data_IF_523879571228
#
_entry.id   IF_523879571228
#
_cell.length_a   1.000
_cell.length_b   1.000
_cell.length_c   1.000
_cell.angle_alpha   90.00
_cell.angle_beta   90.00
_cell.angle_gamma   90.00
#
_symmetry.space_group_name_H-M   'P 1'
#
loop_
_entity.id
_entity.type
_entity.pdbx_description
1 polymer ?
#
# COMPACT_ATOMS: atom_id res chain seq x y z
N UNK A 1 -0.83 4.02 0.73
CA UNK A 1 -0.09 3.21 0.12
C UNK A 1 0.90 2.13 1.16
N UNK A 2 1.01 1.01 1.31
CA UNK A 2 1.54 0.09 2.61
C UNK A 2 2.03 -0.88 1.99
N UNK A 3 3.43 -0.91 2.49
CA UNK A 3 4.52 -1.52 2.41
C UNK A 3 4.83 -2.93 2.84
N UNK A 4 5.11 -4.54 2.54
CA UNK A 4 5.34 -5.36 3.01
C UNK A 4 6.46 -5.95 3.36
N UNK A 5 7.30 -5.86 4.47
CA UNK A 5 8.54 -6.45 4.66
C UNK A 5 9.15 -7.82 4.71
N UNK A 6 7.85 -8.71 5.44
CA UNK A 6 8.06 -10.05 5.56
C UNK A 6 6.61 -11.19 4.99
N UNK A 7 7.08 -12.56 4.35
CA UNK A 7 5.82 -13.01 4.60
C UNK A 7 5.25 -13.52 5.51
N UNK A 8 4.05 -13.29 5.77
CA UNK A 8 3.00 -13.82 7.15
C UNK A 8 3.24 -12.84 7.88
N UNK A 9 3.99 -11.50 8.24
CA UNK A 9 3.80 -10.72 9.12
C UNK A 9 3.50 -8.86 8.78
N UNK A 10 2.81 -9.02 8.87
CA UNK A 10 2.01 -6.96 8.77
C UNK A 10 2.73 -6.16 9.38
N UNK A 11 3.52 -5.63 9.47
CA UNK A 11 4.10 -4.37 10.07
C UNK A 11 3.79 -3.29 9.45
N UNK A 12 3.29 -2.56 10.55
CA UNK A 12 2.48 -1.35 10.48
C UNK A 12 3.45 -0.12 10.71
N UNK A 13 3.67 0.48 9.86
CA UNK A 13 4.72 2.11 9.56
C UNK A 13 4.30 2.92 8.66
N UNK A 14 4.09 4.25 8.90
CA UNK A 14 3.39 5.24 7.72
C UNK A 14 4.80 5.54 7.03
N UNK A 15 5.64 5.18 6.04
CA UNK A 15 6.47 4.61 5.16
C UNK A 15 5.95 6.06 4.26
N UNK A 16 6.96 6.88 4.98
CA UNK A 16 7.73 8.32 4.36
C UNK A 16 6.51 9.30 3.69
N UNK A 17 6.30 10.39 4.06
CA UNK A 17 5.57 11.30 4.21
C UNK A 17 5.60 12.37 2.59
N UNK A 18 5.50 11.13 1.62
CA UNK A 18 5.27 12.35 0.41
C UNK A 18 3.73 12.29 0.31
N UNK A 19 3.54 14.17 -0.24
CA UNK A 19 2.24 14.08 -0.44
C UNK A 19 1.90 13.71 -2.46
N UNK A 20 0.83 12.28 -2.18
CA UNK A 20 1.02 11.34 -3.68
C UNK A 20 -0.48 12.44 -4.02
N UNK A 21 -0.48 12.99 -5.20
CA UNK A 21 -1.78 13.45 -5.31
C UNK A 21 -2.29 12.48 -6.11
N UNK A 22 -3.82 12.11 -5.58
CA UNK A 22 -4.58 10.73 -5.79
C UNK A 22 -5.09 10.62 -7.15
N UNK A 23 -4.57 11.05 -8.16
CA UNK A 23 -4.75 10.27 -9.68
C UNK A 23 -3.60 10.40 -10.47
N UNK A 24 -2.79 9.28 -11.09
CA UNK A 24 -1.92 9.01 -11.63
C UNK A 24 -0.34 8.21 -10.97
N UNK A 25 -0.15 7.00 -10.94
CA UNK A 25 0.61 6.86 -10.75
C UNK A 25 1.57 6.48 -9.47
N UNK A 26 0.76 6.88 -8.41
CA UNK A 26 0.85 6.45 -6.59
C UNK A 26 2.02 5.01 -6.35
N UNK A 27 2.53 4.56 -7.17
CA UNK A 27 3.11 2.98 -7.35
C UNK A 27 4.49 3.73 -7.91
N UNK A 28 5.01 4.86 -8.79
CA UNK A 28 5.75 5.20 -8.96
C UNK A 28 6.44 6.24 -7.88
N UNK A 29 5.59 7.29 -7.24
CA UNK A 29 6.25 7.59 -6.30
C UNK A 29 6.13 7.18 -4.67
N UNK A 30 5.86 6.28 -4.70
CA UNK A 30 6.02 4.92 -3.77
C UNK A 30 7.90 3.93 -3.76
N UNK A 31 7.46 4.00 -5.13
CA UNK A 31 9.20 3.45 -5.46
C UNK A 31 9.80 4.37 -5.50
N UNK A 32 9.76 5.58 -5.64
CA UNK A 32 11.03 6.63 -5.68
C UNK A 32 11.25 6.77 -4.24
N UNK A 33 9.99 6.41 -3.36
CA UNK A 33 10.47 6.31 -1.74
C UNK A 33 10.97 5.46 -0.94
N UNK A 34 10.52 4.03 -1.86
CA UNK A 34 11.28 2.42 -1.63
C UNK A 34 12.76 2.79 -2.11
N UNK A 35 13.14 3.70 -2.91
CA UNK A 35 14.91 3.84 -3.40
C UNK A 35 15.52 5.19 -2.84
N UNK A 36 14.82 6.21 -2.04
CA UNK A 36 15.43 7.32 -1.43
C UNK A 36 15.36 7.01 -0.16
N UNK A 37 14.54 5.76 0.73
CA UNK A 37 14.69 5.49 1.92
C UNK A 37 15.78 5.06 2.56
N UNK A 38 15.94 6.00 3.74
CA UNK A 38 17.43 5.71 4.68
C UNK A 38 16.87 5.33 6.01
N UNK A 39 15.84 4.14 5.86
CA UNK A 39 15.25 3.21 6.94
C UNK A 39 16.07 1.75 7.27
N UNK A 40 16.21 1.19 7.68
CA UNK A 40 16.90 -0.44 7.78
C UNK A 40 15.69 -1.57 7.33
N UNK A 41 14.58 -0.79 7.01
CA UNK A 41 13.50 -1.82 6.03
C UNK A 41 13.94 -2.37 5.15
N UNK A 42 13.77 -3.35 4.40
CA UNK A 42 13.80 -3.60 3.15
C UNK A 42 12.65 -4.40 2.92
N UNK A 43 12.09 -3.34 2.10
CA UNK A 43 10.32 -3.85 1.62
C UNK A 43 10.95 -4.75 0.13
N UNK A 44 10.03 -5.49 0.43
CA UNK A 44 9.94 -6.61 -0.93
C UNK A 44 8.70 -6.52 -1.60
N UNK A 45 7.57 -6.02 -1.45
CA UNK A 45 6.41 -6.45 -2.29
C UNK A 45 5.99 -4.54 -2.09
N UNK A 46 5.10 -4.60 -3.25
CA UNK A 46 4.40 -2.95 -2.63
C UNK A 46 2.96 -3.89 -3.02
N UNK A 47 2.18 -3.54 -2.69
CA UNK A 47 0.69 -3.49 -2.87
C UNK A 47 -0.11 -1.94 -3.04
N UNK A 48 -0.74 -2.03 -4.08
CA UNK A 48 -1.04 -0.78 -4.80
C UNK A 48 -2.80 -0.75 -5.63
N UNK A 49 -3.51 0.29 -5.76
CA UNK A 49 -4.91 0.36 -5.87
C UNK A 49 -4.59 0.06 -7.77
N UNK A 50 -5.48 -0.45 -8.62
CA UNK A 50 -5.73 -0.51 -9.70
C UNK A 50 -5.13 0.71 -10.71
N UNK A 51 -5.64 1.39 -10.29
CA UNK A 51 -5.06 3.01 -11.32
C UNK A 51 -4.00 3.48 -11.48
N UNK A 52 -3.05 2.61 -10.41
CA UNK A 52 -2.02 3.08 -10.43
C UNK A 52 -0.72 1.82 -11.70
N UNK A 53 -1.60 1.01 -12.03
CA UNK A 53 -1.28 -0.27 -12.57
C UNK A 53 -0.87 -0.38 -13.93
N UNK A 54 0.47 -0.63 -15.01
CA UNK A 54 0.44 -0.81 -16.29
C UNK A 54 1.46 -1.65 -16.37
N UNK A 55 1.66 -2.64 -17.01
CA UNK A 55 2.78 -3.30 -17.38
C UNK A 55 4.26 -2.29 -17.67
N UNK A 56 4.58 -1.31 -18.03
CA UNK A 56 5.96 -0.63 -17.59
C UNK A 56 6.01 -0.45 -15.91
N UNK A 57 5.33 0.33 -15.23
CA UNK A 57 5.08 0.05 -13.86
C UNK A 57 5.35 -1.63 -13.03
N UNK A 58 4.76 -2.37 -13.95
CA UNK A 58 5.47 -3.64 -13.38
C UNK A 58 7.17 -4.66 -14.10
N UNK A 59 7.41 -3.88 -14.88
CA UNK A 59 8.52 -3.77 -15.47
C UNK A 59 9.44 -3.23 -14.55
N UNK A 60 9.22 -2.00 -14.10
CA UNK A 60 10.32 -1.31 -13.75
C UNK A 60 10.59 -2.15 -12.18
N UNK A 61 9.69 -2.16 -11.38
CA UNK A 61 9.61 -2.95 -10.13
C UNK A 61 9.97 -3.99 -10.71
N UNK A 62 9.82 -4.76 -11.25
CA UNK A 62 10.97 -6.15 -11.56
C UNK A 62 11.95 -5.99 -11.55
N UNK A 63 12.87 -4.97 -12.73
CA UNK A 63 14.00 -4.65 -13.06
C UNK A 63 15.12 -4.30 -11.36
N UNK A 64 14.32 -3.71 -10.22
CA UNK A 64 14.33 -3.57 -9.43
C UNK A 64 14.22 -4.34 -8.22
N UNK A 65 13.76 -5.36 -8.81
CA UNK A 65 13.89 -6.86 -7.87
C UNK A 65 12.76 -6.43 -6.93
N UNK A 66 11.85 -5.80 -7.11
CA UNK A 66 10.74 -5.39 -6.11
C UNK A 66 9.42 -6.53 -7.01
N UNK A 67 8.61 -6.99 -5.81
CA UNK A 67 7.41 -7.72 -6.24
C UNK A 67 6.33 -6.29 -6.07
N UNK A 68 5.67 -5.70 -7.34
CA UNK A 68 4.88 -5.52 -7.52
C UNK A 68 3.46 -6.19 -7.43
N UNK A 69 2.43 -6.05 -6.43
CA UNK A 69 1.51 -6.36 -6.18
C UNK A 69 -0.11 -5.77 -5.99
N UNK A 70 -0.74 -5.34 -7.58
CA UNK A 70 -1.77 -4.48 -7.13
C UNK A 70 -3.07 -5.33 -7.20
N UNK A 71 -4.12 -4.76 -6.27
CA UNK A 71 -5.34 -4.98 -6.60
C UNK A 71 -5.74 -4.63 -8.40
N UNK A 72 -6.04 -5.61 -8.80
CA UNK A 72 -6.47 -5.07 -10.45
C UNK A 72 -8.48 -4.96 -10.89
N UNK A 73 -9.05 -4.41 -10.92
CA UNK A 73 -10.17 -4.58 -11.24
C UNK A 73 -10.28 -5.15 -12.29
N UNK A 74 -11.53 -5.73 -12.98
CA UNK A 74 -11.50 -5.80 -14.44
C UNK A 74 -10.70 -7.59 -14.80
N UNK A 75 -10.13 -8.47 -13.88
CA UNK A 75 -9.23 -9.61 -13.82
C UNK A 75 -9.97 -10.37 -15.27
N UNK A 76 -11.28 -10.45 -15.74
CA UNK A 76 -11.74 -11.13 -16.76
C UNK A 76 -10.87 -10.20 -17.75
N UNK A 77 -11.01 -9.08 -17.90
CA UNK A 77 -10.53 -7.99 -19.42
C UNK A 77 -8.59 -8.39 -19.18
N UNK A 78 -8.12 -8.84 -18.79
CA UNK A 78 -6.73 -9.01 -18.37
C UNK A 78 -5.74 -9.69 -19.21
N UNK A 79 -5.20 -9.41 -20.19
CA UNK A 79 -4.48 -10.49 -21.00
C UNK A 79 -3.68 -11.30 -20.10
N UNK A 80 -3.24 -12.47 -20.91
CA UNK A 80 -2.53 -13.15 -20.47
C UNK A 80 -1.16 -13.63 -21.46
N UNK A 81 -0.13 -13.27 -21.16
CA UNK A 81 1.10 -13.19 -22.09
C UNK A 81 2.10 -15.19 -22.14
N UNK A 82 2.35 -15.61 -23.53
CA UNK A 82 3.52 -16.21 -23.65
C UNK A 82 4.51 -16.36 -23.86
N UNK A 83 5.66 -16.42 -23.67
CA UNK A 83 7.02 -16.82 -24.15
C UNK A 83 7.06 -17.27 -25.31
N UNK A 84 6.75 -18.48 -25.19
CA UNK A 84 6.34 -19.17 -26.60
C UNK A 84 5.61 -19.50 -26.99
N UNK A 85 5.77 -19.19 -28.03
CA UNK A 85 4.05 -19.48 -29.53
C UNK A 85 3.89 -20.88 -29.73
N UNK A 86 5.34 -21.85 -29.31
CA UNK A 86 4.50 -23.31 -29.68
C UNK A 86 4.32 -23.87 -28.48
N UNK A 87 3.82 -23.58 -27.21
CA UNK A 87 3.98 -23.83 -25.61
C UNK A 87 2.32 -24.18 -25.58
N UNK A 88 2.14 -25.48 -25.27
CA UNK A 88 0.22 -26.24 -25.38
C UNK A 88 0.34 -25.84 -23.61
N UNK A 89 -0.06 -24.80 -23.14
CA UNK A 89 -1.08 -24.67 -22.01
C UNK A 89 -2.31 -25.54 -22.37
N UNK A 90 -2.95 -26.69 -22.75
CA UNK A 90 -4.42 -27.17 -22.50
C UNK A 90 -5.40 -26.58 -22.55
N UNK A 91 -6.08 -26.45 -21.65
CA UNK A 91 -7.29 -25.61 -21.42
C UNK A 91 -6.97 -23.94 -21.34
N UNK A 92 -5.63 -23.50 -21.41
CA UNK A 92 -5.59 -21.84 -20.54
C UNK A 92 -4.97 -22.06 -21.89
N UNK A 93 -5.17 -22.35 -23.12
CA UNK A 93 -4.25 -22.00 -24.24
C UNK A 93 -5.44 -20.98 -25.46
N UNK A 94 -6.90 -20.28 -24.82
CA UNK A 94 -7.37 -19.79 -25.07
C UNK A 94 -7.47 -18.36 -24.07
N UNK A 95 -6.96 -18.62 -22.67
CA UNK A 95 -6.44 -17.68 -22.41
C UNK A 95 -5.44 -16.98 -22.36
N UNK A 96 -3.86 -17.63 -22.70
CA UNK A 96 -2.68 -17.47 -22.70
C UNK A 96 -2.59 -17.08 -24.27
N UNK A 97 -3.74 -16.01 -25.33
CA UNK A 97 -3.91 -15.80 -26.92
C UNK A 97 -2.49 -14.89 -27.30
N UNK A 98 -1.96 -13.93 -25.84
CA UNK A 98 -0.69 -13.13 -26.58
C UNK A 98 0.38 -13.48 -26.06
N UNK A 99 1.35 -13.04 -27.17
CA UNK A 99 2.72 -13.32 -26.88
C UNK A 99 3.57 -12.26 -26.42
N UNK A 100 4.78 -11.90 -25.92
CA UNK A 100 5.76 -11.51 -25.43
C UNK A 100 7.03 -11.35 -26.69
N UNK A 101 7.22 -10.37 -26.57
CA UNK A 101 8.04 -10.17 -27.63
C UNK A 101 9.93 -9.98 -27.17
N UNK A 102 10.09 -11.41 -26.94
CA UNK A 102 11.49 -11.58 -26.34
C UNK A 102 12.59 -11.26 -27.14
N UNK A 103 12.27 -10.90 -28.29
CA UNK A 103 13.61 -10.41 -29.09
C UNK A 103 13.54 -8.76 -28.72
N UNK A 104 12.41 -7.93 -28.77
CA UNK A 104 12.62 -6.62 -28.62
C UNK A 104 13.54 -6.64 -26.71
N UNK A 105 13.00 -6.97 -26.02
CA UNK A 105 13.52 -7.55 -24.31
C UNK A 105 15.01 -7.66 -24.84
N UNK A 106 15.61 -8.65 -25.36
CA UNK A 106 16.79 -8.96 -25.42
C UNK A 106 17.71 -7.47 -25.95
N UNK A 107 17.39 -7.25 -27.06
CA UNK A 107 17.55 -6.06 -28.02
C UNK A 107 18.19 -4.66 -27.06
N UNK A 108 17.36 -4.70 -26.17
CA UNK A 108 17.46 -3.53 -25.46
C UNK A 108 17.68 -3.58 -24.07
N UNK A 109 17.80 -4.96 -23.57
CA UNK A 109 18.06 -5.50 -22.18
C UNK A 109 19.60 -4.59 -21.79
N UNK A 110 20.34 -4.44 -22.21
CA UNK A 110 21.60 -3.16 -21.39
C UNK A 110 20.92 -1.75 -21.09
N UNK A 111 19.87 -1.54 -21.93
CA UNK A 111 19.18 -0.19 -21.67
C UNK A 111 18.14 -0.07 -20.42
N UNK A 112 17.78 -1.18 -20.67
CA UNK A 112 16.57 -1.49 -19.26
C UNK A 112 18.11 -1.37 -18.04
N UNK A 113 18.79 -2.38 -18.49
CA UNK A 113 19.49 -2.31 -16.84
C UNK A 113 20.33 -0.70 -16.66
N UNK A 114 20.46 0.06 -17.71
CA UNK A 114 20.51 1.49 -17.45
C UNK A 114 19.69 1.59 -16.90
N UNK A 115 18.38 2.23 -17.10
CA UNK A 115 17.54 2.59 -16.71
C UNK A 115 16.91 2.19 -15.26
N UNK A 116 17.56 1.03 -14.67
CA UNK A 116 17.68 0.24 -13.56
C UNK A 116 19.02 0.82 -12.49
N UNK A 117 19.94 1.00 -13.06
CA UNK A 117 21.19 1.76 -12.69
C UNK A 117 20.93 2.87 -12.07
N UNK A 118 20.23 3.99 -13.51
CA UNK A 118 20.33 5.07 -12.74
C UNK A 118 19.18 5.85 -12.04
N UNK A 119 18.05 4.71 -11.59
CA UNK A 119 17.05 4.94 -10.47
C UNK A 119 17.60 4.20 -9.15
N UNK A 120 18.41 3.72 -9.26
CA UNK A 120 19.19 3.06 -8.55
C UNK A 120 20.31 3.97 -7.49
N UNK A 121 21.10 4.73 -8.18
CA UNK A 121 21.75 5.73 -7.94
C UNK A 121 21.05 6.84 -7.92
N UNK A 122 20.14 7.28 -8.04
CA UNK A 122 19.33 8.49 -7.83
C UNK A 122 19.50 9.43 -8.81
N UNK A 123 19.99 9.09 -9.94
CA UNK A 123 19.85 10.18 -11.41
C UNK A 123 18.95 10.78 -11.77
N UNK A 124 18.31 9.87 -11.61
CA UNK A 124 16.36 10.29 -11.90
C UNK A 124 15.55 9.87 -11.51
N UNK A 125 14.51 10.18 -11.06
CA UNK A 125 13.30 9.67 -10.34
C UNK A 125 12.44 8.77 -10.78
N UNK A 126 11.63 7.46 -10.53
CA UNK A 126 10.96 6.90 -11.41
C UNK A 126 10.01 7.67 -11.81
N UNK A 127 9.63 8.50 -11.02
CA UNK A 127 7.97 9.14 -11.17
C UNK A 127 8.11 9.69 -12.12
N UNK A 128 9.58 10.71 -12.74
CA UNK A 128 9.97 11.19 -13.61
C UNK A 128 10.06 10.70 -14.81
N UNK A 129 11.09 9.15 -15.11
CA UNK A 129 11.58 8.74 -16.19
C UNK A 129 10.04 8.24 -16.66
N UNK A 130 8.99 7.73 -16.13
CA UNK A 130 7.93 7.26 -17.00
C UNK A 130 7.07 8.29 -17.15
N UNK A 131 7.52 9.71 -17.17
CA UNK A 131 6.46 10.99 -17.59
C UNK A 131 7.15 10.86 -19.17
N UNK A 132 8.56 11.13 -19.57
CA UNK A 132 9.05 10.80 -20.32
C UNK A 132 9.23 10.02 -21.63
N UNK A 133 9.33 8.56 -20.87
CA UNK A 133 9.43 6.80 -21.51
C UNK A 133 7.98 6.91 -21.97
N UNK A 134 6.63 7.70 -21.05
CA UNK A 134 5.70 7.10 -21.30
C UNK A 134 4.82 7.46 -22.37
N UNK A 135 5.09 8.75 -22.81
CA UNK A 135 4.39 9.36 -23.67
C UNK A 135 3.98 8.62 -25.36
N UNK A 136 3.35 8.87 -25.60
CA UNK A 136 2.90 8.19 -26.67
C UNK A 136 3.23 8.93 -28.17
N UNK A 137 3.36 8.87 -29.22
CA UNK A 137 3.71 7.39 -29.43
C UNK A 137 5.40 7.35 -28.79
N UNK A 138 5.22 5.57 -28.08
CA UNK A 138 6.21 5.07 -27.90
C UNK A 138 7.78 4.50 -28.09
N UNK A 139 8.71 5.28 -27.95
CA UNK A 139 9.95 4.56 -28.46
C UNK A 139 10.36 3.44 -28.26
N UNK A 140 11.37 3.15 -28.87
CA UNK A 140 11.77 0.93 -28.93
C UNK A 140 11.76 0.81 -27.34
N UNK A 141 12.39 1.86 -26.60
CA UNK A 141 13.10 1.31 -24.83
C UNK A 141 12.08 1.03 -24.05
N UNK A 142 10.57 1.95 -24.35
CA UNK A 142 9.44 2.16 -23.79
C UNK A 142 8.67 0.69 -23.73
N UNK A 143 8.65 0.60 -25.59
CA UNK A 143 8.11 -0.67 -25.73
C UNK A 143 8.43 -1.93 -25.77
N UNK A 144 10.04 -2.09 -25.16
CA UNK A 144 10.72 -2.90 -24.14
C UNK A 144 10.44 -3.41 -23.10
N UNK A 145 10.51 -1.97 -22.56
CA UNK A 145 10.26 -1.79 -21.06
C UNK A 145 8.43 -2.68 -20.85
N UNK A 146 7.89 -2.15 -21.34
CA UNK A 146 6.36 -2.64 -21.91
C UNK A 146 6.16 -4.18 -21.80
N UNK A 147 6.94 -4.77 -22.77
CA UNK A 147 6.89 -6.04 -23.06
C UNK A 147 7.78 -6.60 -22.14
N UNK A 148 8.56 -6.29 -21.63
CA UNK A 148 9.13 -7.27 -20.08
C UNK A 148 8.36 -7.15 -18.87
N UNK A 149 7.82 -6.04 -18.89
CA UNK A 149 6.68 -5.83 -17.81
C UNK A 149 5.29 -6.73 -17.89
N UNK A 150 4.96 -7.39 -19.31
CA UNK A 150 4.14 -8.30 -19.20
C UNK A 150 4.65 -9.38 -19.03
N UNK A 151 5.41 -9.99 -18.55
CA UNK A 151 6.29 -11.23 -17.55
C UNK A 151 5.28 -11.20 -16.11
N UNK A 152 5.87 -10.22 -15.39
CA UNK A 152 5.32 -10.01 -14.01
C UNK A 152 4.27 -9.84 -13.83
N UNK A 153 3.36 -9.26 -14.93
CA UNK A 153 1.99 -8.84 -14.73
C UNK A 153 1.52 -9.81 -15.23
N UNK A 154 1.59 -11.06 -16.09
CA UNK A 154 1.13 -12.07 -16.28
C UNK A 154 1.55 -13.40 -15.02
N UNK A 155 2.67 -13.04 -14.31
CA UNK A 155 3.07 -13.94 -13.28
C UNK A 155 1.75 -13.46 -11.73
N UNK A 156 1.99 -12.19 -11.52
CA UNK A 156 0.92 -11.21 -10.83
C UNK A 156 -0.48 -12.26 -11.47
N UNK A 157 -1.03 -12.09 -12.38
CA UNK A 157 -2.38 -12.78 -12.40
C UNK A 157 -2.46 -14.49 -11.65
N UNK A 158 -1.86 -15.04 -12.65
CA UNK A 158 -2.05 -16.40 -12.18
C UNK A 158 -1.54 -16.83 -10.94
N UNK A 159 -0.49 -15.98 -10.00
CA UNK A 159 -0.46 -15.97 -8.66
C UNK A 159 -2.18 -15.74 -8.05
N UNK A 160 -2.37 -14.86 -8.31
CA UNK A 160 -3.59 -14.32 -7.99
C UNK A 160 -4.86 -15.01 -7.89
N UNK A 161 -4.78 -15.84 -9.12
CA UNK A 161 -6.20 -17.01 -9.46
C UNK A 161 -5.47 -18.13 -8.44
N UNK A 162 -4.21 -18.96 -8.53
CA UNK A 162 -3.77 -20.24 -7.64
C UNK A 162 -4.00 -19.93 -6.30
N UNK A 163 -3.57 -18.69 -5.95
CA UNK A 163 -3.14 -19.11 -4.33
C UNK A 163 -3.97 -18.24 -3.81
N UNK A 164 -4.67 -18.54 -2.94
CA UNK A 164 -6.13 -17.83 -1.97
C UNK A 164 -5.52 -16.65 -0.50
N UNK A 165 -4.65 -16.96 -0.14
CA UNK A 165 -3.74 -16.48 0.59
C UNK A 165 -2.58 -15.06 -0.18
N UNK A 166 -2.33 -15.37 -1.33
CA UNK A 166 -2.08 -14.17 -1.96
C UNK A 166 -3.07 -12.80 -2.03
N UNK A 167 -4.07 -13.65 -2.23
CA UNK A 167 -4.94 -12.99 -2.75
C UNK A 167 -5.58 -12.37 -1.22
N UNK A 168 -6.07 -13.03 -0.44
CA UNK A 168 -6.37 -12.23 1.21
C UNK A 168 -5.20 -11.62 1.69
N UNK A 169 -3.88 -11.52 1.43
CA UNK A 169 -2.97 -10.54 2.03
C UNK A 169 -3.11 -8.98 0.71
N UNK A 170 -3.45 -8.82 -0.38
CA UNK A 170 -3.97 -8.12 -0.97
C UNK A 170 -4.96 -7.02 -0.66
N UNK A 171 -6.05 -7.93 -0.33
CA UNK A 171 -7.50 -7.18 0.34
C UNK A 171 -7.15 -6.67 1.77
N UNK A 172 -6.67 -7.55 2.17
CA UNK A 172 -5.92 -7.00 3.76
C UNK A 172 -5.67 -5.69 4.05
N UNK A 173 -4.46 -5.78 3.06
CA UNK A 173 -3.62 -4.47 2.73
C UNK A 173 -4.64 -3.25 2.05
N UNK A 174 -5.51 -3.50 0.99
CA UNK A 174 -6.20 -2.71 0.63
C UNK A 174 -7.60 -2.04 1.59
N UNK A 175 -7.76 -3.25 2.51
CA UNK A 175 -8.48 -2.57 3.50
C UNK A 175 -8.17 -1.23 4.68
N UNK A 176 -6.62 -1.98 4.77
CA UNK A 176 -6.30 -1.44 5.72
C UNK A 176 -5.65 0.47 4.92
N UNK A 177 -5.78 0.38 3.94
CA UNK A 177 -5.87 1.50 3.11
C UNK A 177 -6.98 2.13 3.15
N UNK A 178 -7.83 1.79 2.64
CA UNK A 178 -9.62 2.02 3.32
C UNK A 178 -9.34 2.72 4.43
N UNK A 179 -9.15 1.87 5.52
CA UNK A 179 -9.32 2.54 7.13
C UNK A 179 -8.78 3.58 7.12
N UNK A 180 -7.71 3.54 6.72
CA UNK A 180 -6.14 4.47 7.17
C UNK A 180 -7.42 5.79 6.07
N UNK A 181 -7.55 6.13 5.56
CA UNK A 181 -8.46 7.44 4.69
C UNK A 181 -9.69 7.44 4.77
N UNK A 182 -10.52 6.12 5.66
CA UNK A 182 -11.64 6.85 6.57
C UNK A 182 -11.36 7.42 8.20
N UNK A 183 -10.06 6.76 8.51
CA UNK A 183 -9.40 7.74 9.88
C UNK A 183 -9.49 8.99 9.07
N UNK A 184 -8.01 9.57 8.19
CA UNK A 184 -7.82 10.57 7.78
C UNK A 184 -9.12 11.55 7.55
N UNK A 185 -10.11 11.26 6.75
CA UNK A 185 -11.34 11.89 6.66
C UNK A 185 -12.11 12.55 8.04
N UNK A 186 -12.44 11.45 9.11
CA UNK A 186 -12.81 11.49 10.47
C UNK A 186 -11.76 12.55 10.85
N UNK A 187 -10.45 12.53 10.98
CA UNK A 187 -9.06 13.80 11.79
C UNK A 187 -9.79 14.77 11.29
N UNK A 188 -9.47 15.48 10.03
CA UNK A 188 -10.11 16.39 8.89
C UNK A 188 -11.47 16.44 9.10
N UNK A 189 -11.74 16.10 9.46
CA UNK A 189 -13.71 15.71 9.08
C UNK A 189 -14.63 17.15 9.47
N UNK A 190 -14.28 18.31 10.06
CA UNK A 190 -15.28 19.58 10.37
C UNK A 190 -16.06 19.36 9.04
N UNK A 191 -16.29 19.54 7.63
CA UNK A 191 -17.04 19.69 6.41
C UNK A 191 -17.00 18.79 5.92
N UNK A 192 -17.78 17.80 5.97
CA UNK A 192 -18.62 16.41 4.92
C UNK A 192 -16.78 15.74 4.17
N UNK A 193 -15.95 15.90 4.30
CA UNK A 193 -14.89 14.74 3.84
C UNK A 193 -14.50 15.12 2.54
N UNK A 194 -14.80 16.25 1.79
CA UNK A 194 -14.19 17.15 0.70
C UNK A 194 -12.92 17.61 1.13
N UNK A 195 -11.63 17.29 0.27
CA UNK A 195 -10.59 18.12 -0.04
C UNK A 195 -11.08 19.13 -1.51
N UNK A 196 -12.07 19.96 -0.82
CA UNK A 196 -12.12 20.59 -1.97
C UNK A 196 -11.63 22.43 -2.42
N UNK A 197 -10.53 22.37 -2.30
CA UNK A 197 -9.53 23.53 -2.52
C UNK A 197 -8.44 23.01 -3.78
N UNK A 198 -8.54 23.72 -4.87
CA UNK A 198 -7.46 23.93 -5.55
C UNK A 198 -6.36 23.96 -5.51
N UNK A 199 -5.25 23.32 -5.81
CA UNK A 199 -3.68 22.72 -5.75
C UNK A 199 -3.07 23.98 -5.93
N UNK A 200 -2.11 24.46 -5.07
CA UNK A 200 -0.95 25.30 -4.83
C UNK A 200 -0.10 25.71 -3.68
N UNK A 201 0.86 25.30 -3.69
CA UNK A 201 1.89 25.37 -2.57
C UNK A 201 1.26 25.87 -1.05
N UNK A 202 1.63 24.94 0.00
CA UNK A 202 1.30 25.25 1.40
C UNK A 202 0.98 23.65 2.32
N UNK A 203 1.05 22.60 1.44
CA UNK A 203 0.37 21.37 2.11
C UNK A 203 1.69 20.82 3.01
N UNK A 204 3.00 21.03 3.03
CA UNK A 204 3.54 20.14 3.74
C UNK A 204 3.59 20.71 5.14
N UNK A 205 2.91 21.87 5.71
CA UNK A 205 2.63 22.33 6.87
C UNK A 205 1.45 21.52 7.87
N UNK A 206 0.69 21.43 6.74
CA UNK A 206 -0.92 20.76 6.99
C UNK A 206 -0.73 18.88 7.43
N UNK A 207 0.92 18.09 6.73
CA UNK A 207 0.23 17.07 6.42
C UNK A 207 1.24 16.26 7.42
N UNK A 208 1.97 16.80 7.88
CA UNK A 208 2.80 16.92 9.39
C UNK A 208 1.97 16.25 10.55
N UNK A 209 1.14 17.53 10.76
CA UNK A 209 0.41 17.74 11.97
C UNK A 209 -0.99 16.74 11.68
N UNK A 210 -1.43 16.35 10.43
CA UNK A 210 -2.11 14.91 10.31
C UNK A 210 -1.25 13.59 10.50
N UNK A 211 -0.12 13.77 9.83
CA UNK A 211 0.21 12.52 10.10
C UNK A 211 0.52 12.50 11.52
N UNK A 212 0.99 13.16 12.12
CA UNK A 212 1.01 12.91 13.82
C UNK A 212 0.13 12.72 14.77
N UNK A 213 -1.13 13.13 14.22
CA UNK A 213 -2.37 12.93 14.69
C UNK A 213 -2.42 11.44 14.46
N UNK A 214 -2.53 10.98 13.78
CA UNK A 214 -3.05 9.68 12.87
C UNK A 214 -2.24 8.69 13.62
N UNK A 215 -0.95 8.97 13.75
CA UNK A 215 0.12 8.72 14.61
C UNK A 215 -0.22 8.05 16.11
N UNK A 216 -1.09 8.95 16.74
CA UNK A 216 -0.75 9.19 17.57
C UNK A 216 -2.38 8.16 18.43
N UNK A 217 -3.31 8.34 17.20
CA UNK A 217 -4.72 7.56 17.38
C UNK A 217 -4.22 6.36 17.12
N UNK A 218 -3.51 6.13 16.27
CA UNK A 218 -3.07 4.41 15.72
C UNK A 218 -1.95 3.74 17.24
N UNK A 219 -1.32 4.61 17.72
CA UNK A 219 -0.52 4.36 19.24
C UNK A 219 -1.44 4.23 20.04
N UNK A 220 -2.13 4.85 20.20
CA UNK A 220 -3.12 5.25 21.46
C UNK A 220 -3.88 3.50 21.60
N UNK A 221 -4.68 3.41 20.31
CA UNK A 221 -5.36 2.17 19.92
C UNK A 221 -4.42 1.07 20.02
N UNK A 222 -3.37 0.60 19.73
CA UNK A 222 -2.78 -0.61 19.98
C UNK A 222 -2.02 -0.38 21.37
N UNK A 223 -1.61 0.37 21.98
CA UNK A 223 -1.60 0.08 23.60
C UNK A 223 -2.80 -0.06 24.41
N UNK A 224 -4.44 0.43 23.72
CA UNK A 224 -5.47 0.00 24.94
C UNK A 224 -5.79 -1.50 24.09
N UNK A 225 -5.94 -1.53 22.58
CA UNK A 225 -5.91 -3.43 22.17
C UNK A 225 -4.90 -4.40 23.17
N UNK A 226 -3.98 -4.18 23.37
CA UNK A 226 -3.03 -4.35 24.07
C UNK A 226 -3.68 -4.99 25.66
N UNK A 227 -3.59 -4.01 26.03
CA UNK A 227 -4.75 -4.28 27.13
C UNK A 227 -5.86 -4.57 27.76
N UNK A 228 -6.39 -4.82 26.38
CA UNK A 228 -7.96 -4.96 26.62
C UNK A 228 -7.82 -6.80 26.32
N UNK A 229 -6.85 -7.11 25.40
CA UNK A 229 -6.49 -8.08 25.08
C UNK A 229 -6.03 -9.15 26.28
N UNK A 230 -5.29 -8.56 26.84
CA UNK A 230 -4.42 -9.07 28.35
C UNK A 230 -5.60 -9.05 29.59
N UNK A 231 -7.07 -8.21 29.42
CA UNK A 231 -7.61 -8.43 30.45
C UNK A 231 -9.09 -9.49 30.17
N UNK A 232 -9.07 -10.01 29.45
CA UNK A 232 -10.34 -10.55 28.52
C UNK A 232 -9.34 -11.78 28.84
N UNK A 233 -8.06 -12.54 28.45
CA UNK A 233 -7.17 -13.78 28.94
C UNK A 233 -7.24 -13.67 30.12
N UNK A 234 -7.35 -12.87 31.32
CA UNK A 234 -7.01 -12.76 32.46
C UNK A 234 -8.52 -12.82 33.61
N UNK A 235 -9.77 -12.66 32.29
CA UNK A 235 -10.83 -12.99 33.05
C UNK A 235 -11.53 -14.67 32.52
N UNK A 236 -10.59 -15.26 32.26
CA UNK A 236 -10.25 -16.56 31.38
C UNK A 236 -11.47 -16.74 30.25
N UNK A 237 -11.33 -15.39 29.48
CA UNK A 237 -11.63 -15.33 27.87
C UNK A 237 -10.92 -16.45 27.04
N UNK A 238 -11.37 -16.86 25.95
CA UNK A 238 -10.46 -17.51 25.08
C UNK A 238 -10.59 -16.39 24.14
N UNK A 239 -9.26 -16.12 23.98
CA UNK A 239 -8.21 -15.21 22.84
C UNK A 239 -7.10 -15.77 22.20
N UNK A 240 -7.76 -16.27 20.69
CA UNK A 240 -6.49 -17.15 19.97
C UNK A 240 -5.71 -15.89 19.58
N UNK A 241 -4.42 -16.11 18.80
CA UNK A 241 -3.42 -15.45 18.76
C UNK A 241 -3.98 -14.77 17.45
N UNK A 242 -4.25 -16.20 17.04
CA UNK A 242 -4.93 -15.81 15.09
C UNK A 242 -6.07 -14.76 14.93
N UNK A 243 -6.54 -14.34 15.52
CA UNK A 243 -7.65 -13.51 16.06
C UNK A 243 -7.03 -12.09 16.22
N UNK A 244 -5.98 -11.83 17.57
CA UNK A 244 -5.30 -11.20 18.08
C UNK A 244 -4.22 -10.39 16.73
N UNK A 245 -3.40 -10.97 15.52
CA UNK A 245 -3.05 -11.02 14.04
C UNK A 245 -4.15 -10.21 13.19
N UNK A 246 -5.22 -10.27 13.61
CA UNK A 246 -6.19 -9.61 12.42
C UNK A 246 -6.57 -8.25 13.05
N UNK A 247 -6.28 -7.85 14.48
CA UNK A 247 -6.53 -6.66 15.28
C UNK A 247 -6.16 -5.34 13.77
N UNK A 248 -6.97 -4.57 14.17
CA UNK A 248 -6.63 -3.08 13.24
C UNK A 248 -6.65 -1.75 14.35
N UNK A 249 -5.67 -1.37 14.73
CA UNK A 249 -5.35 0.13 15.50
C UNK A 249 -6.03 1.07 14.90
N UNK A 250 -6.73 1.13 13.93
CA UNK A 250 -7.33 2.45 12.75
C UNK A 250 -8.59 2.54 12.93
N UNK A 251 -9.17 1.64 14.11
CA UNK A 251 -10.51 2.23 14.86
C UNK A 251 -10.45 3.52 15.10
N UNK A 252 -12.03 4.49 15.33
CA UNK A 252 -11.78 5.13 15.67
C UNK A 252 -13.51 6.10 16.15
N UNK A 253 -14.26 4.87 16.36
CA UNK A 253 -15.46 5.15 16.41
C UNK A 253 -15.50 5.78 17.85
N UNK A 254 -14.86 5.12 18.56
CA UNK A 254 -14.85 5.30 20.46
C UNK A 254 -13.82 6.30 20.67
N UNK A 255 -13.54 7.26 19.51
CA UNK A 255 -12.38 8.78 19.96
C UNK A 255 -13.65 9.47 19.24
N UNK A 256 -13.77 10.93 20.01
CA UNK A 256 -15.10 11.62 20.27
C UNK A 256 -13.66 13.22 19.57
N UNK A 257 -13.49 13.26 18.25
CA UNK A 257 -12.64 13.90 17.14
C UNK A 257 -13.81 15.28 17.39
N UNK A 258 -14.86 15.04 17.52
CA UNK A 258 -15.21 16.63 17.84
C UNK A 258 -15.99 17.26 19.20
N UNK A 259 -15.76 18.33 19.00
CA UNK A 259 -16.79 19.21 19.91
C UNK A 259 -15.52 19.81 21.24
N UNK A 260 -15.93 19.83 22.76
CA UNK A 260 -15.05 20.76 23.38
C UNK A 260 -14.18 19.88 24.00
N UNK A 261 -13.08 19.91 24.46
CA UNK A 261 -11.89 19.27 25.17
C UNK A 261 -11.77 19.58 26.81
N UNK A 262 -11.82 18.99 27.80
CA UNK A 262 -11.23 19.48 28.90
C UNK A 262 -10.20 18.92 28.90
N UNK A 263 -8.63 19.44 29.01
CA UNK A 263 -7.43 18.79 29.27
C UNK A 263 -7.23 18.33 30.50
N UNK A 264 -8.17 18.87 31.80
CA UNK A 264 -8.19 18.19 33.34
C UNK A 264 -7.74 16.77 32.78
N UNK A 265 -7.00 16.00 33.17
CA UNK A 265 -6.03 14.61 33.33
C UNK A 265 -6.33 14.42 34.98
N UNK A 266 -6.52 12.89 34.91
CA UNK A 266 -7.00 12.39 36.29
C UNK A 266 -5.61 12.36 36.24
N UNK A 267 -4.93 12.07 38.17
CA UNK A 267 -3.79 12.74 38.14
C UNK A 267 -3.03 11.35 37.80
N UNK A 268 -3.75 9.44 38.14
CA UNK A 268 -2.93 8.87 37.52
C UNK A 268 -2.49 8.54 35.86
N UNK A 269 -3.20 9.16 34.88
CA UNK A 269 -2.71 9.62 34.07
C UNK A 269 -1.89 10.53 33.64
N UNK A 270 -1.79 11.42 34.25
CA UNK A 270 -0.76 12.80 34.54
C UNK A 270 0.97 12.05 34.70
N UNK A 271 0.56 10.84 35.63
CA UNK A 271 1.90 10.38 36.09
C UNK A 271 2.14 9.09 34.79
N UNK A 272 1.94 9.04 33.92
CA UNK A 272 2.08 8.45 32.68
C UNK A 272 1.35 6.90 32.77
N UNK A 273 0.31 6.57 33.76
CA UNK A 273 -1.00 5.84 33.82
C UNK A 273 -1.59 5.81 32.39
N UNK A 274 -2.56 4.39 32.62
CA UNK A 274 -3.61 4.32 31.58
C UNK A 274 -4.95 4.69 31.94
N UNK A 275 -6.14 5.22 31.38
CA UNK A 275 -7.00 4.90 31.74
C UNK A 275 -7.80 3.89 31.85
N UNK A 276 -8.52 3.43 32.61
CA UNK A 276 -9.47 2.13 33.12
C UNK A 276 -10.44 2.00 31.50
N UNK A 277 -10.04 0.31 31.13
CA UNK A 277 -10.85 -0.27 30.31
C UNK A 277 -12.21 0.81 30.07
N UNK A 278 -13.30 0.48 28.98
CA UNK A 278 -14.28 0.63 29.06
C UNK A 278 -15.71 -0.83 29.16
N UNK A 279 -16.74 -0.64 30.47
CA UNK A 279 -16.91 -1.95 29.94
C UNK A 279 -18.51 -1.66 29.10
N UNK A 280 -18.17 -2.59 28.21
CA UNK A 280 -19.65 -2.29 27.18
C UNK A 280 -20.55 -2.78 27.58
N UNK A 281 -20.91 -3.78 28.80
CA UNK A 281 -22.47 -3.81 29.64
C UNK A 281 -22.22 -2.56 30.63
N UNK A 282 -22.10 -1.80 30.70
CA UNK A 282 -21.92 -0.31 31.22
C UNK A 282 -22.92 0.75 30.37
N UNK A 283 -23.74 0.80 30.51
CA UNK A 283 -24.76 1.93 30.08
C UNK A 283 -24.44 3.18 30.45
N UNK A 284 -23.90 3.72 29.31
CA UNK A 284 -23.36 4.78 29.70
C UNK A 284 -24.60 6.10 29.69
N UNK A 285 -25.23 6.45 31.06
CA UNK A 285 -25.80 7.66 30.96
C UNK A 285 -24.83 8.76 30.56
N UNK A 286 -24.96 9.30 29.06
CA UNK A 286 -24.71 10.15 28.12
C UNK A 286 -24.57 11.75 29.63
#
# INVERSE_FOLDING_TARGET
MSICAKPGHPQFSGFHGIVVPGTLRDSLYALDGLLEQNTSLKPQRLISDTGASSEMVFGLFRLLSYQFSPLLADIAERRYWRMDRGADYGKLNALAAHRIDTRLIAAHWDDLLRIAGSLVTGTVKASELLKVIGVKPKGSLARALEAFGRVPATLHLLTYHDDPQYRRTIGTQRNMQEARHSLVRAVFGGRRGELRQPYRAGREDQLGPLGLVLNAITLWNSRYLGLAVEHLRAQGCEVRDEDVERLSPLRFEHIHLEGRYAFTLAEAVKQGGLRPLRDPDDVLHE
#
